data_IF_720995174828
#
_entry.id   IF_720995174828
#
_cell.length_a   1.000
_cell.length_b   1.000
_cell.length_c   1.000
_cell.angle_alpha   90.00
_cell.angle_beta   90.00
_cell.angle_gamma   90.00
#
_symmetry.space_group_name_H-M   'P 1'
#
loop_
_entity.id
_entity.type
_entity.pdbx_description
1 polymer ?
#
# COMPACT_ATOMS: atom_id res chain seq x y z
N UNK A 1 -15.41 10.37 11.08
CA UNK A 1 -14.24 10.03 10.60
C UNK A 1 -14.29 8.89 9.72
N UNK A 2 -13.36 9.57 8.21
CA UNK A 2 -13.89 8.34 7.17
C UNK A 2 -13.84 6.84 7.06
N UNK A 3 -14.75 6.19 6.89
CA UNK A 3 -14.87 4.93 6.80
C UNK A 3 -13.70 4.42 5.32
N UNK A 4 -13.49 5.18 4.50
CA UNK A 4 -12.25 5.27 3.71
C UNK A 4 -10.65 5.45 4.06
N UNK A 5 -10.92 6.20 5.55
CA UNK A 5 -9.78 6.41 5.73
C UNK A 5 -8.80 5.17 6.73
N UNK A 6 -9.93 4.49 7.30
CA UNK A 6 -9.73 3.27 7.98
C UNK A 6 -9.66 2.14 7.25
N UNK A 7 -10.45 2.31 6.10
CA UNK A 7 -9.63 1.03 5.10
C UNK A 7 -8.57 1.47 4.45
N UNK A 8 -8.16 2.63 3.71
CA UNK A 8 -6.95 3.24 3.40
C UNK A 8 -5.58 2.57 4.78
N UNK A 9 -5.72 3.11 5.76
CA UNK A 9 -5.16 2.16 7.00
C UNK A 9 -4.96 1.04 7.19
N UNK A 10 -6.16 -0.14 6.99
CA UNK A 10 -5.97 -1.40 6.61
C UNK A 10 -4.84 -1.54 5.62
N UNK A 11 -5.58 -1.34 4.82
CA UNK A 11 -4.62 -1.93 3.06
C UNK A 11 -2.98 -1.25 3.41
N UNK A 12 -2.68 -0.31 4.08
CA UNK A 12 -1.15 0.53 4.00
C UNK A 12 -0.31 -0.65 5.19
N UNK A 13 -0.82 -0.71 6.14
CA UNK A 13 -0.84 -2.01 7.21
C UNK A 13 -0.58 -3.17 6.49
N UNK A 14 -1.41 -3.78 6.09
CA UNK A 14 -0.90 -5.14 5.41
C UNK A 14 0.00 -4.68 4.54
N UNK A 15 0.11 -3.75 3.88
CA UNK A 15 1.90 -3.32 2.62
C UNK A 15 2.75 -3.85 3.39
N UNK A 16 2.38 -2.61 5.00
CA UNK A 16 3.74 -2.40 5.67
C UNK A 16 4.39 -4.06 6.31
N UNK A 17 3.32 -4.95 6.57
CA UNK A 17 3.43 -6.15 7.21
C UNK A 17 3.89 -7.51 6.23
N UNK A 18 3.43 -7.47 4.93
CA UNK A 18 4.30 -8.32 4.02
C UNK A 18 4.78 -7.33 3.35
N UNK A 19 6.40 -8.32 3.08
CA UNK A 19 7.44 -8.19 2.49
C UNK A 19 7.10 -8.37 1.18
N UNK A 20 6.13 -9.72 0.54
CA UNK A 20 6.04 -9.58 -0.78
C UNK A 20 4.52 -9.12 -0.88
N UNK A 21 3.90 -7.89 -1.01
CA UNK A 21 2.70 -7.55 -1.28
C UNK A 21 2.17 -7.73 -3.12
N UNK A 22 2.22 -8.79 -3.71
CA UNK A 22 2.05 -8.49 -5.49
C UNK A 22 0.73 -7.95 -6.10
N UNK A 23 0.44 -6.98 -6.59
CA UNK A 23 -0.14 -6.09 -6.94
C UNK A 23 -0.86 -6.86 -7.70
N UNK A 24 -0.97 -7.80 -8.62
CA UNK A 24 -1.81 -8.66 -10.00
C UNK A 24 -2.86 -9.24 -9.22
N UNK A 25 -2.51 -10.00 -7.91
CA UNK A 25 -3.00 -10.78 -6.79
C UNK A 25 -4.85 -10.19 -6.38
N UNK A 26 -4.63 -9.00 -6.72
CA UNK A 26 -5.86 -8.06 -5.65
C UNK A 26 -6.45 -6.97 -6.22
N UNK A 27 -7.12 -7.70 -7.83
CA UNK A 27 -8.39 -6.30 -8.62
C UNK A 27 -9.06 -5.61 -7.91
N UNK A 28 -9.50 -6.26 -6.82
CA UNK A 28 -10.32 -5.77 -5.76
C UNK A 28 -10.34 -4.46 -4.54
N UNK A 29 -8.79 -4.14 -5.04
CA UNK A 29 -8.16 -3.30 -3.94
C UNK A 29 -7.37 -2.78 -4.97
N UNK A 30 -7.11 -1.48 -6.39
CA UNK A 30 -6.45 -1.05 -7.19
C UNK A 30 -6.85 -0.16 -6.67
N UNK A 31 -7.93 0.57 -6.70
CA UNK A 31 -8.56 2.25 -6.82
C UNK A 31 -8.02 2.47 -5.18
N UNK A 32 -8.05 1.75 -4.19
CA UNK A 32 -6.69 1.96 -2.73
C UNK A 32 -5.54 1.80 -2.88
N UNK A 33 -5.06 1.17 -3.79
CA UNK A 33 -3.80 0.93 -4.38
C UNK A 33 -3.28 2.34 -4.83
N UNK A 34 -3.94 2.71 -5.78
CA UNK A 34 -3.98 4.05 -6.35
C UNK A 34 -3.72 4.95 -5.92
N UNK A 35 -4.97 5.17 -4.79
CA UNK A 35 -5.16 6.69 -4.30
C UNK A 35 -3.97 6.27 -2.80
N UNK A 36 -3.29 5.51 -2.44
CA UNK A 36 -2.22 5.05 -1.56
C UNK A 36 -1.06 5.39 -2.51
N UNK A 37 -1.01 5.24 -3.41
CA UNK A 37 0.26 5.86 -4.59
C UNK A 37 0.25 7.26 -4.73
N UNK A 38 -0.88 7.99 -4.84
CA UNK A 38 -1.10 8.80 -5.20
C UNK A 38 -1.09 10.16 -4.07
N UNK A 39 -1.57 9.51 -2.82
CA UNK A 39 -0.62 10.21 -1.45
C UNK A 39 0.13 9.70 -1.26
N UNK A 40 1.43 8.98 -2.26
CA UNK A 40 2.86 9.03 -1.72
C UNK A 40 2.72 8.03 -0.51
N UNK A 41 1.96 7.22 -0.23
CA UNK A 41 2.09 6.67 0.92
C UNK A 41 3.15 5.27 0.53
N UNK A 42 2.56 4.93 -0.64
CA UNK A 42 3.19 3.52 -0.85
C UNK A 42 4.15 4.06 -2.45
N UNK A 43 4.77 3.10 -2.98
CA UNK A 43 5.80 3.24 -3.90
C UNK A 43 5.67 1.75 -5.12
N UNK A 44 5.60 1.61 -5.95
CA UNK A 44 5.62 0.43 -6.87
C UNK A 44 7.05 0.16 -7.36
N UNK A 45 7.78 -0.62 -6.75
CA UNK A 45 8.70 -1.28 -7.60
C UNK A 45 8.76 -2.53 -8.13
N UNK A 46 9.04 -2.58 -9.45
CA UNK A 46 9.39 -3.85 -10.16
C UNK A 46 10.18 -4.12 -11.05
N UNK A 47 10.51 -5.18 -10.97
CA UNK A 47 11.60 -6.15 -12.14
C UNK A 47 10.82 -6.16 -13.41
N UNK A 48 11.12 -6.01 -14.64
CA UNK A 48 10.59 -6.46 -15.88
C UNK A 48 11.28 -7.47 -16.24
N UNK A 49 11.06 -8.26 -16.09
CA UNK A 49 11.76 -10.08 -16.68
C UNK A 49 10.90 -10.00 -18.05
N UNK A 50 11.63 -9.85 -18.85
CA UNK A 50 11.29 -10.67 -20.27
C UNK A 50 11.41 -11.80 -20.20
N UNK A 51 9.95 -12.35 -20.82
CA UNK A 51 9.09 -13.93 -20.48
C UNK A 51 8.70 -14.37 -19.16
N UNK A 52 8.46 -13.40 -18.09
CA UNK A 52 7.52 -13.45 -16.70
C UNK A 52 6.78 -12.55 -16.60
N UNK A 53 5.62 -12.86 -16.00
CA UNK A 53 4.82 -12.09 -15.30
C UNK A 53 5.55 -10.67 -14.36
N UNK A 54 5.49 -9.57 -15.11
CA UNK A 54 6.09 -8.50 -14.51
C UNK A 54 5.82 -8.32 -12.74
N UNK A 55 6.83 -8.60 -11.25
CA UNK A 55 6.82 -8.87 -10.55
C UNK A 55 7.10 -7.49 -9.39
N UNK A 56 5.58 -6.88 -9.26
CA UNK A 56 5.64 -5.11 -9.05
C UNK A 56 5.11 -5.46 -7.21
N UNK A 57 6.04 -4.98 -6.79
CA UNK A 57 5.49 -4.87 -5.20
C UNK A 57 5.27 -3.38 -4.95
N UNK A 58 4.79 -3.45 -3.87
CA UNK A 58 4.25 -2.29 -2.76
C UNK A 58 5.06 -2.33 -1.92
N UNK A 59 5.99 -1.06 -1.83
CA UNK A 59 6.64 -0.60 -0.50
C UNK A 59 6.21 0.55 -0.16
N UNK A 60 5.74 0.41 1.37
CA UNK A 60 5.72 1.69 1.83
C UNK A 60 6.60 2.93 2.20
N UNK A 61 6.26 3.78 1.75
CA UNK A 61 7.36 5.16 2.00
C UNK A 61 7.44 5.72 3.58
N UNK A 62 8.63 5.99 3.91
CA UNK A 62 8.86 7.10 4.90
C UNK A 62 7.64 7.81 5.29
N UNK A 63 6.98 8.44 4.78
CA UNK A 63 5.36 9.31 4.60
C UNK A 63 4.50 8.20 4.97
N UNK A 64 4.28 7.00 4.23
CA UNK A 64 3.46 6.01 4.55
C UNK A 64 3.45 5.61 6.13
N UNK A 65 4.47 5.47 6.56
CA UNK A 65 5.14 4.57 7.84
C UNK A 65 4.83 6.34 9.29
N UNK A 66 4.77 7.47 8.17
CA UNK A 66 4.42 8.37 9.29
C UNK A 66 3.25 8.42 9.60
N UNK A 67 2.03 7.90 8.41
CA UNK A 67 0.46 8.03 8.41
C UNK A 67 0.86 6.78 9.34
N UNK A 68 0.82 5.93 9.27
CA UNK A 68 0.32 5.16 10.27
C UNK A 68 0.46 5.13 11.58
N UNK A 69 1.51 5.63 12.14
CA UNK A 69 1.68 5.89 13.72
C UNK A 69 1.06 7.24 13.70
N UNK A 70 0.85 8.04 13.21
CA UNK A 70 -0.36 9.19 13.26
C UNK A 70 -1.44 8.58 13.60
N UNK A 71 -1.89 7.69 12.78
CA UNK A 71 -3.40 7.14 12.86
C UNK A 71 -3.51 6.45 14.35
N UNK A 72 -2.23 5.37 14.21
CA UNK A 72 -2.57 5.11 15.53
C UNK A 72 -2.40 5.25 16.98
N UNK A 73 -1.96 6.79 16.46
CA UNK A 73 -2.34 7.60 17.82
C UNK A 73 -3.38 8.15 18.29
N UNK A 74 -4.33 7.82 17.14
CA UNK A 74 -5.82 8.85 17.34
C UNK A 74 -7.05 7.66 17.77
N UNK A 75 -6.01 6.56 17.49
CA UNK A 75 -7.45 4.95 17.90
C UNK A 75 -7.44 4.78 19.72
N UNK A 76 -6.19 5.59 19.83
CA UNK A 76 -5.64 6.00 21.38
C UNK A 76 -6.41 6.29 21.84
#
# INVERSE_FOLDING_TARGET
MDQDMNLLYRVLKLIDNHQNFNYYERLNEQDLIFELVKMKLVRIEGQFVLNEHPNMQLIVTDKGKQFLKSYEMIEE
#
